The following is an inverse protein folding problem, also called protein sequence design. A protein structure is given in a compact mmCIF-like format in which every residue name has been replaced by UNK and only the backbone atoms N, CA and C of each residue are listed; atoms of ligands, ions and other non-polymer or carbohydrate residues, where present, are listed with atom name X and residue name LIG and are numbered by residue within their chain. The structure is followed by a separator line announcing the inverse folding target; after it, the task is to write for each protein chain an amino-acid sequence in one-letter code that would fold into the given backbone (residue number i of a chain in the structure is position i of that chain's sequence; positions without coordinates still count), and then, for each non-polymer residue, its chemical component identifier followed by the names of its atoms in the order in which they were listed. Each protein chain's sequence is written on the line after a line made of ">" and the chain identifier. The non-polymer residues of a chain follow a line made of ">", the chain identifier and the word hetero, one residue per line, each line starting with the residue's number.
data_IF_327025703139
#
_entry.id   IF_327025703139
#
_cell.length_a   1.000
_cell.length_b   1.000
_cell.length_c   1.000
_cell.angle_alpha   90.00
_cell.angle_beta   90.00
_cell.angle_gamma   90.00
#
_symmetry.space_group_name_H-M   'P 1'
#
loop_
_entity.id
_entity.type
_entity.pdbx_description
1 polymer ?
#
# COMPACT_ATOMS: atom_id res chain seq x y z
N UNK A 1 -4.38 7.55 10.98
CA UNK A 1 -4.21 7.19 9.86
C UNK A 1 -4.43 5.83 10.29
N UNK A 2 -5.42 5.47 9.18
CA UNK A 2 -6.42 4.04 9.94
C UNK A 2 -5.18 2.87 8.98
N UNK A 3 -5.70 1.87 10.47
CA UNK A 3 -4.82 0.37 9.90
C UNK A 3 -4.74 0.33 8.62
N UNK A 4 -4.18 -0.07 7.81
CA UNK A 4 -3.76 -0.79 6.27
C UNK A 4 -3.60 -2.29 6.41
N UNK A 5 -4.82 -2.94 5.49
CA UNK A 5 -4.72 -4.27 5.37
C UNK A 5 -4.55 -5.19 3.75
N UNK A 6 -4.10 -6.04 3.34
CA UNK A 6 -3.69 -6.68 2.20
C UNK A 6 -5.43 -6.58 1.66
N UNK A 7 -5.56 -6.23 0.63
CA UNK A 7 -6.59 -6.47 -0.59
C UNK A 7 -6.56 -7.90 -1.17
N UNK A 8 -7.40 -8.95 -1.08
CA UNK A 8 -7.05 -10.25 -2.04
C UNK A 8 -7.63 -9.89 -3.16
N UNK A 9 -7.43 -10.91 -4.15
CA UNK A 9 -7.68 -11.37 -5.26
C UNK A 9 -9.53 -11.11 -5.39
N UNK A 10 -9.75 -10.40 -6.54
CA UNK A 10 -11.14 -9.81 -6.59
C UNK A 10 -11.75 -8.25 -6.59
N UNK A 11 -10.69 -7.92 -5.79
CA UNK A 11 -10.96 -6.48 -5.11
C UNK A 11 -11.05 -5.64 -6.14
N UNK A 12 -11.76 -4.98 -6.79
CA UNK A 12 -11.46 -3.62 -7.71
C UNK A 12 -10.55 -3.37 -7.66
N UNK A 13 -9.50 -2.67 -6.76
CA UNK A 13 -8.81 -1.82 -6.44
C UNK A 13 -7.01 -2.29 -7.06
N UNK A 14 -7.56 -3.49 -7.10
CA UNK A 14 -6.12 -4.19 -7.79
C UNK A 14 -5.96 -3.97 -9.35
N UNK A 15 -7.50 -3.43 -9.68
CA UNK A 15 -7.17 -3.25 -11.26
C UNK A 15 -7.44 -1.96 -11.73
N UNK A 16 -6.87 -0.90 -10.89
CA UNK A 16 -7.05 0.35 -11.04
C UNK A 16 -5.64 0.88 -11.20
N UNK A 17 -5.49 1.92 -12.21
CA UNK A 17 -3.86 2.59 -11.93
C UNK A 17 -3.38 3.70 -10.86
N UNK A 18 -3.05 3.43 -10.31
CA UNK A 18 -2.43 4.47 -9.56
C UNK A 18 -1.89 5.93 -10.03
N UNK A 19 -2.07 7.01 -9.11
CA UNK A 19 -2.03 8.81 -9.27
C UNK A 19 -0.26 8.61 -8.93
N UNK A 20 0.64 9.21 -9.88
CA UNK A 20 1.97 9.64 -9.10
C UNK A 20 1.99 10.41 -8.09
N UNK A 21 2.75 10.14 -7.19
CA UNK A 21 3.37 11.17 -6.30
C UNK A 21 3.82 12.14 -6.31
N UNK A 22 3.30 13.40 -6.43
CA UNK A 22 3.64 14.50 -6.76
C UNK A 22 4.20 15.52 -5.59
N UNK A 23 4.63 14.95 -4.76
CA UNK A 23 5.58 15.19 -3.78
C UNK A 23 5.76 14.01 -1.90
N UNK A 24 6.88 14.32 -1.58
CA UNK A 24 7.29 13.20 -0.46
C UNK A 24 7.09 13.91 0.37
N UNK A 25 6.33 13.72 1.26
CA UNK A 25 5.89 14.07 2.60
C UNK A 25 5.83 12.79 3.94
N UNK A 26 5.79 13.79 4.93
CA UNK A 26 5.68 12.79 6.16
C UNK A 26 4.33 11.26 6.15
N UNK A 27 3.72 11.85 5.59
CA UNK A 27 2.16 10.93 5.03
C UNK A 27 2.81 10.06 4.10
N UNK A 28 3.41 10.44 3.15
CA UNK A 28 4.25 8.93 2.71
C UNK A 28 5.01 8.17 3.28
N UNK A 29 5.90 8.61 3.74
CA UNK A 29 6.60 8.31 4.56
C UNK A 29 6.22 7.34 5.60
N UNK A 30 5.37 7.55 6.39
CA UNK A 30 4.03 6.99 6.96
C UNK A 30 3.31 5.55 6.33
N UNK A 31 2.81 5.96 5.36
CA UNK A 31 2.56 5.05 4.55
C UNK A 31 3.67 3.97 4.13
N UNK A 32 5.18 3.90 3.79
CA UNK A 32 5.95 3.10 3.37
C UNK A 32 6.35 2.59 4.41
N UNK A 33 6.45 2.93 5.33
CA UNK A 33 6.88 2.19 6.96
C UNK A 33 5.82 1.35 7.08
N UNK A 34 4.44 1.95 7.30
CA UNK A 34 3.39 0.76 7.64
C UNK A 34 3.48 -0.19 6.63
N UNK A 35 3.89 -0.50 5.46
CA UNK A 35 3.40 -1.11 3.78
C UNK A 35 4.88 -2.32 4.42
N UNK A 36 5.68 -1.51 4.45
CA UNK A 36 7.31 -2.35 4.97
C UNK A 36 6.72 -3.45 5.70
N UNK A 37 5.93 -2.67 6.81
CA UNK A 37 5.84 -3.51 8.09
C UNK A 37 4.78 -4.70 7.88
N UNK A 38 3.94 -4.68 7.30
CA UNK A 38 2.95 -5.52 7.17
C UNK A 38 3.75 -6.38 5.72
N UNK A 39 4.48 -6.04 4.87
CA UNK A 39 5.13 -6.80 4.06
C UNK A 39 5.98 -7.76 5.09
N UNK A 40 6.68 -7.81 5.17
CA UNK A 40 7.83 -8.63 6.34
C UNK A 40 6.50 -9.22 7.09
N UNK A 41 5.87 -9.20 7.72
CA UNK A 41 4.50 -9.64 8.71
C UNK A 41 3.78 -10.93 8.00
N UNK A 42 3.94 -10.87 6.60
CA UNK A 42 3.28 -11.41 5.65
C UNK A 42 4.24 -12.54 5.12
N UNK A 43 5.47 -12.49 5.23
CA UNK A 43 6.76 -12.89 4.23
C UNK A 43 6.61 -12.64 2.96
N UNK A 44 6.28 -11.54 2.75
CA UNK A 44 6.13 -10.99 1.31
C UNK A 44 7.61 -10.97 0.64
N UNK A 45 7.95 -10.47 -0.22
CA UNK A 45 9.10 -9.76 -1.13
C UNK A 45 9.14 -8.52 -1.75
N UNK A 46 7.46 -7.94 -1.38
CA UNK A 46 7.00 -6.75 -2.40
C UNK A 46 6.02 -6.48 -2.49
N UNK A 47 5.09 -5.77 -1.87
CA UNK A 47 4.00 -4.71 -1.70
C UNK A 47 3.94 -3.49 -2.39
N UNK A 48 2.79 -3.32 -3.38
CA UNK A 48 2.04 -2.00 -3.75
C UNK A 48 1.30 -1.16 -3.29
N UNK A 49 1.49 0.00 -3.07
CA UNK A 49 -0.19 0.72 -2.74
C UNK A 49 -1.71 0.67 -3.00
N UNK A 50 -1.85 -0.22 -4.29
CA UNK A 50 -2.61 -0.64 -4.73
C UNK A 50 -3.84 -2.10 -3.29
N UNK A 51 -2.33 -2.94 -3.58
CA UNK A 51 -2.59 -4.11 -2.40
C UNK A 51 -2.88 -3.48 -0.73
N UNK A 52 -3.16 -2.22 -1.06
CA UNK A 52 -3.18 -1.82 0.80
C UNK A 52 -4.68 -0.72 0.89
N UNK A 53 -5.20 -0.79 -0.71
CA UNK A 53 -5.85 0.01 -1.13
C UNK A 53 -5.99 1.48 -1.39
N UNK A 54 -4.73 2.31 -1.46
CA UNK A 54 -4.07 3.31 -1.74
C UNK A 54 -4.27 3.78 -3.47
N UNK A 55 -4.18 4.30 -3.96
CA UNK A 55 -4.42 4.75 -5.30
C UNK A 55 -3.73 6.35 -5.99
#
# INVERSE_FOLDING_TARGET
>A
MTPVTIRLYGDSVLRRKSREVKEMNRDIQKLINNMAKLMYQNKGLGLAAPQVGIL
#
